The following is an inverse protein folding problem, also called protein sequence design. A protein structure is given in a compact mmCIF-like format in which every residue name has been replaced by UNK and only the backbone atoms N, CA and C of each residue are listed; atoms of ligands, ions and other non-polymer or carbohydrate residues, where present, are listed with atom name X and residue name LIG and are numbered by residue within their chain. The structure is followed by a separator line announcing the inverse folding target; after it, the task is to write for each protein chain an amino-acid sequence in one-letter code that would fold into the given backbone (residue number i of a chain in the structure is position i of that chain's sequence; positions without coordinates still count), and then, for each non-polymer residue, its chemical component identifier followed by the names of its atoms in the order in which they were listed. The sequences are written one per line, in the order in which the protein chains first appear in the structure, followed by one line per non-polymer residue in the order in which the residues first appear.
data_IF_542566265700
#
_entry.id   IF_542566265700
#
_cell.length_a   1.000
_cell.length_b   1.000
_cell.length_c   1.000
_cell.angle_alpha   90.00
_cell.angle_beta   90.00
_cell.angle_gamma   90.00
#
_symmetry.space_group_name_H-M   'P 1'
#
loop_
_entity.id
_entity.type
_entity.pdbx_description
1 polymer ?
#
# COMPACT_ATOMS: atom_id res chain seq x y z
N UNK A 1 21.61 44.04 -36.97
CA UNK A 1 21.43 42.61 -37.49
C UNK A 1 22.60 40.99 -36.94
N UNK A 2 23.70 41.15 -37.74
CA UNK A 2 24.40 40.02 -37.14
C UNK A 2 24.74 40.24 -36.07
N UNK A 3 25.29 41.99 -35.50
CA UNK A 3 25.33 42.39 -34.05
C UNK A 3 24.43 42.23 -32.69
N UNK A 4 23.26 42.19 -33.11
CA UNK A 4 21.75 41.83 -32.58
C UNK A 4 21.86 40.66 -31.74
N UNK A 5 22.25 39.85 -32.46
CA UNK A 5 21.77 37.88 -32.47
C UNK A 5 23.05 37.66 -31.93
N UNK A 6 23.92 38.19 -32.02
CA UNK A 6 25.27 37.76 -30.84
C UNK A 6 24.95 38.15 -29.54
N UNK A 7 24.76 39.37 -29.58
CA UNK A 7 24.59 39.86 -28.31
C UNK A 7 23.05 39.09 -27.29
N UNK A 8 22.26 38.86 -28.22
CA UNK A 8 20.99 38.07 -27.65
C UNK A 8 21.45 36.43 -27.05
N UNK A 9 22.51 35.76 -27.87
CA UNK A 9 22.77 34.72 -27.15
C UNK A 9 23.59 34.69 -26.50
N UNK A 10 24.52 35.89 -26.25
CA UNK A 10 25.43 35.71 -24.80
C UNK A 10 24.62 35.76 -23.88
N UNK A 11 23.23 36.80 -24.10
CA UNK A 11 22.59 36.94 -22.75
C UNK A 11 21.64 35.55 -22.27
N UNK A 12 21.39 34.82 -23.33
CA UNK A 12 20.79 33.69 -23.10
C UNK A 12 21.45 32.43 -22.79
N UNK A 13 22.84 32.49 -22.70
CA UNK A 13 23.92 31.71 -22.33
C UNK A 13 24.46 32.00 -20.70
N UNK A 14 24.35 33.57 -20.16
CA UNK A 14 24.01 33.80 -19.25
C UNK A 14 22.89 33.41 -18.41
N UNK A 15 22.18 33.51 -18.55
CA UNK A 15 20.58 33.28 -18.06
C UNK A 15 20.57 31.60 -17.76
N UNK A 16 21.11 31.00 -18.82
CA UNK A 16 21.16 29.34 -18.51
C UNK A 16 21.95 29.14 -17.82
N UNK A 17 23.17 29.36 -17.39
CA UNK A 17 24.03 29.35 -16.29
C UNK A 17 23.31 29.52 -14.92
N UNK A 18 23.03 31.03 -14.73
CA UNK A 18 22.19 31.56 -13.62
C UNK A 18 21.20 30.20 -13.01
N UNK A 19 20.07 29.73 -14.09
CA UNK A 19 18.80 29.06 -13.51
C UNK A 19 19.79 27.46 -13.12
N UNK A 20 21.54 27.18 -14.12
CA UNK A 20 21.73 25.70 -13.45
C UNK A 20 22.09 26.30 -11.98
N UNK A 21 22.96 27.18 -11.95
CA UNK A 21 23.32 27.99 -10.19
C UNK A 21 22.14 27.46 -9.67
N UNK A 22 21.16 28.34 -9.99
CA UNK A 22 20.04 28.41 -8.80
C UNK A 22 19.23 27.12 -8.57
N UNK A 23 19.35 26.18 -9.82
CA UNK A 23 18.99 24.93 -9.29
C UNK A 23 20.10 23.78 -8.75
N UNK A 24 21.18 24.11 -8.81
CA UNK A 24 22.47 23.32 -7.92
C UNK A 24 22.34 23.61 -6.30
N UNK A 25 21.95 25.08 -6.48
CA UNK A 25 21.54 25.70 -4.65
C UNK A 25 20.32 24.95 -4.30
N UNK A 26 19.35 25.17 -4.77
CA UNK A 26 18.02 24.31 -4.35
C UNK A 26 17.87 23.03 -3.72
N UNK A 27 18.85 22.41 -4.92
CA UNK A 27 19.04 21.07 -4.39
C UNK A 27 19.88 20.79 -2.85
N UNK A 28 20.71 21.22 -2.96
CA UNK A 28 21.71 21.40 -1.96
C UNK A 28 20.80 21.78 -0.77
N UNK A 29 20.10 22.64 -0.51
CA UNK A 29 19.81 23.52 0.32
C UNK A 29 18.13 22.25 0.58
N UNK A 30 18.03 22.19 -0.27
CA UNK A 30 16.33 20.67 0.05
C UNK A 30 17.47 19.47 0.88
N UNK A 31 18.67 19.29 0.43
CA UNK A 31 19.32 17.83 0.95
C UNK A 31 19.65 18.42 2.52
N UNK A 32 20.33 19.20 2.38
CA UNK A 32 20.45 19.55 4.33
C UNK A 32 18.97 19.84 5.08
N UNK A 33 17.85 20.35 4.36
CA UNK A 33 16.63 20.33 5.49
C UNK A 33 16.31 18.79 5.77
N UNK A 34 16.34 17.92 4.59
CA UNK A 34 16.13 16.24 4.76
C UNK A 34 16.82 15.89 5.98
N UNK A 35 18.36 15.77 5.51
CA UNK A 35 18.90 15.28 6.52
C UNK A 35 18.81 16.20 8.25
N UNK A 36 18.49 17.13 8.25
CA UNK A 36 18.04 17.68 9.65
C UNK A 36 17.35 16.74 10.08
N UNK A 37 16.06 16.53 9.16
CA UNK A 37 14.60 15.84 9.36
C UNK A 37 14.68 14.89 9.97
N UNK A 38 16.08 14.12 9.41
CA UNK A 38 15.84 12.97 9.40
C UNK A 38 16.58 12.56 11.18
N UNK A 39 17.54 13.81 11.46
CA UNK A 39 18.20 13.68 12.48
C UNK A 39 17.16 13.96 14.04
N UNK A 40 16.57 14.91 13.40
CA UNK A 40 15.59 15.01 14.66
C UNK A 40 14.41 13.98 14.77
N UNK A 41 14.43 13.46 14.06
CA UNK A 41 13.48 11.83 14.08
C UNK A 41 14.12 10.98 15.09
N UNK A 42 15.36 10.31 14.54
CA UNK A 42 16.28 9.78 15.60
C UNK A 42 16.16 10.55 17.05
N UNK A 43 16.41 11.41 17.21
CA UNK A 43 16.67 11.96 18.35
C UNK A 43 15.22 12.27 19.16
N UNK A 44 13.86 12.26 18.39
CA UNK A 44 12.52 12.32 19.36
C UNK A 44 12.52 11.00 19.70
N UNK A 45 12.80 10.07 18.80
CA UNK A 45 12.39 8.57 19.05
C UNK A 45 13.70 7.75 20.51
N UNK A 46 14.37 8.33 20.49
CA UNK A 46 15.43 8.13 21.47
C UNK A 46 15.05 8.58 22.49
N UNK A 47 14.13 9.61 22.71
CA UNK A 47 13.70 9.75 24.27
C UNK A 47 12.30 9.39 24.96
N UNK A 48 11.78 8.69 23.98
CA UNK A 48 10.23 7.97 24.28
C UNK A 48 10.40 6.65 24.87
N UNK A 49 11.75 6.10 24.48
CA UNK A 49 12.05 4.64 25.32
C UNK A 49 12.91 4.47 26.72
N UNK A 50 13.22 6.15 26.66
CA UNK A 50 13.92 5.81 28.24
C UNK A 50 13.65 5.97 29.93
N UNK A 51 11.50 6.43 29.33
CA UNK A 51 10.90 6.64 30.66
C UNK A 51 10.13 5.87 31.62
N UNK A 52 10.47 4.49 30.79
CA UNK A 52 10.57 3.11 31.90
C UNK A 52 11.10 1.81 31.70
N UNK A 53 11.85 2.73 32.48
CA UNK A 53 12.86 1.89 33.67
C UNK A 53 12.71 2.85 34.99
N UNK A 54 13.03 2.25 35.68
CA UNK A 54 13.75 2.44 37.58
C UNK A 54 12.68 3.06 38.39
N UNK A 55 12.24 2.37 39.16
CA UNK A 55 12.68 2.35 40.89
C UNK A 55 12.06 0.58 41.16
N UNK A 56 13.24 0.38 41.27
CA UNK A 56 13.25 -0.98 41.87
C UNK A 56 13.69 0.00 43.48
N UNK A 57 13.13 -0.29 44.56
CA UNK A 57 13.65 0.19 45.79
C UNK A 57 13.30 -1.19 46.80
N UNK A 58 14.73 -1.33 46.93
CA UNK A 58 15.49 -2.35 47.71
C UNK A 58 14.92 -1.75 49.36
N UNK A 59 14.45 -2.53 49.91
CA UNK A 59 14.12 -2.28 51.75
C UNK A 59 13.27 -3.05 52.09
N UNK A 60 13.47 -4.10 53.43
CA UNK A 60 12.81 -4.06 54.76
C UNK A 60 11.37 -4.23 55.04
N UNK A 61 10.63 -4.64 54.18
CA UNK A 61 9.06 -4.30 54.12
C UNK A 61 8.35 -5.72 54.11
N UNK A 62 8.97 -6.84 54.90
CA UNK A 62 8.55 -8.63 54.73
C UNK A 62 7.11 -8.54 54.75
N UNK A 63 6.69 -7.70 56.24
CA UNK A 63 5.06 -7.36 57.09
C UNK A 63 4.11 -6.50 55.56
N UNK A 64 4.86 -5.46 55.24
CA UNK A 64 3.22 -5.03 54.15
C UNK A 64 3.58 -5.75 52.71
N UNK A 65 4.30 -6.44 52.31
CA UNK A 65 4.50 -7.60 50.97
C UNK A 65 3.10 -8.37 51.37
N UNK A 66 3.04 -9.13 52.85
CA UNK A 66 2.04 -10.11 52.38
C UNK A 66 0.93 -9.78 52.50
N UNK A 67 0.54 -8.31 53.28
CA UNK A 67 -0.67 -7.45 53.53
C UNK A 67 -1.18 -7.10 51.67
N UNK A 68 -0.31 -6.93 51.14
CA UNK A 68 -0.55 -6.38 49.91
C UNK A 68 -1.03 -7.69 49.23
N UNK A 69 -0.36 -8.38 49.01
CA UNK A 69 -0.72 -9.99 48.28
C UNK A 69 -2.30 -10.28 48.74
N UNK A 70 -2.45 -10.10 50.13
CA UNK A 70 -3.99 -10.63 50.27
C UNK A 70 -4.67 -9.50 50.28
N UNK A 71 -4.77 -8.19 49.58
CA UNK A 71 -6.15 -7.31 49.00
C UNK A 71 -5.63 -7.84 47.38
N UNK A 72 -4.38 -8.08 46.89
CA UNK A 72 -4.42 -8.35 45.41
C UNK A 72 -4.95 -9.34 45.12
N UNK A 73 -4.96 -10.45 45.72
CA UNK A 73 -4.78 -12.01 45.20
C UNK A 73 -6.71 -11.43 45.20
N UNK A 74 -7.19 -11.68 45.62
CA UNK A 74 -9.17 -12.04 45.27
C UNK A 74 -9.21 -11.10 44.36
N UNK A 75 -8.77 -9.64 44.60
CA UNK A 75 -9.03 -8.53 42.90
C UNK A 75 -8.60 -9.40 41.24
N UNK A 76 -7.89 -9.96 41.69
CA UNK A 76 -6.90 -10.63 40.10
C UNK A 76 -8.17 -11.87 40.16
N UNK A 77 -8.18 -12.29 41.36
CA UNK A 77 -9.38 -13.65 41.31
C UNK A 77 -10.61 -13.42 40.69
N UNK A 78 -11.00 -12.08 40.89
CA UNK A 78 -12.53 -11.53 40.44
C UNK A 78 -12.30 -11.51 39.37
N UNK A 79 -11.19 -10.58 38.56
CA UNK A 79 -10.98 -10.59 37.18
C UNK A 79 -10.08 -11.48 36.10
N UNK A 80 -10.29 -12.94 36.53
CA UNK A 80 -9.98 -14.23 35.66
C UNK A 80 -11.63 -14.17 35.60
N UNK A 81 -12.73 -14.50 36.81
CA UNK A 81 -13.70 -15.19 36.50
C UNK A 81 -14.65 -14.24 35.98
N UNK A 82 -14.53 -12.82 36.13
CA UNK A 82 -15.13 -11.69 35.14
C UNK A 82 -14.62 -11.63 33.71
N UNK A 83 -13.86 -12.10 33.68
CA UNK A 83 -13.35 -12.59 32.04
C UNK A 83 -14.14 -13.36 31.78
N UNK A 84 -14.21 -14.35 32.16
CA UNK A 84 -14.98 -15.54 31.35
C UNK A 84 -16.62 -15.07 31.46
N UNK A 85 -16.76 -14.91 32.21
CA UNK A 85 -18.72 -14.34 32.38
C UNK A 85 -19.23 -13.54 31.33
N UNK A 86 -17.70 -12.85 30.73
CA UNK A 86 -18.44 -11.50 29.79
C UNK A 86 -17.94 -11.95 28.11
N UNK A 87 -17.50 -13.14 28.22
CA UNK A 87 -17.35 -13.69 26.63
C UNK A 87 -18.56 -14.75 26.44
N UNK A 88 -20.05 -14.92 26.87
CA UNK A 88 -20.75 -15.69 26.25
C UNK A 88 -22.13 -14.26 26.34
N UNK A 89 -21.95 -13.16 26.27
CA UNK A 89 -22.79 -12.10 26.06
C UNK A 89 -22.54 -11.53 24.46
N UNK A 90 -21.63 -11.89 23.39
CA UNK A 90 -21.37 -11.65 21.86
C UNK A 90 -22.38 -12.84 21.19
N UNK A 91 -23.53 -13.22 21.44
CA UNK A 91 -24.36 -13.52 20.20
C UNK A 91 -24.74 -12.91 18.89
N UNK A 92 -24.41 -13.58 18.21
CA UNK A 92 -25.21 -13.44 16.39
C UNK A 92 -23.98 -12.30 16.10
N UNK A 93 -23.64 -12.18 15.17
CA UNK A 93 -23.29 -12.40 13.72
C UNK A 93 -22.09 -13.21 13.35
N UNK A 94 -22.85 -13.85 12.04
CA UNK A 94 -22.21 -15.12 11.38
C UNK A 94 -20.83 -15.23 10.87
N UNK A 95 -20.32 -16.14 10.91
CA UNK A 95 -18.80 -15.86 10.11
C UNK A 95 -17.81 -15.35 10.26
N UNK A 96 -17.37 -16.01 11.58
CA UNK A 96 -15.71 -14.86 11.86
C UNK A 96 -14.83 -16.14 11.01
N UNK A 97 -14.69 -15.57 9.80
CA UNK A 97 -12.97 -16.37 9.01
C UNK A 97 -11.92 -16.52 10.14
N UNK A 98 -11.41 -17.85 10.69
CA UNK A 98 -10.62 -18.30 11.15
C UNK A 98 -9.40 -17.92 10.40
N UNK A 99 -8.49 -16.80 10.09
CA UNK A 99 -7.52 -16.41 9.85
C UNK A 99 -6.91 -15.70 11.06
N UNK A 100 -5.80 -16.34 11.85
CA UNK A 100 -5.00 -16.07 12.93
C UNK A 100 -4.67 -14.10 12.77
N UNK A 101 -5.03 -13.38 11.49
CA UNK A 101 -4.41 -11.83 11.88
C UNK A 101 -5.58 -10.90 12.15
N UNK A 102 -5.20 -10.41 13.28
CA UNK A 102 -6.02 -9.57 13.77
C UNK A 102 -5.52 -8.04 12.94
N UNK A 103 -6.02 -7.72 12.30
CA UNK A 103 -6.25 -6.67 11.24
C UNK A 103 -6.69 -5.10 12.40
N UNK A 104 -5.59 -4.63 12.49
CA UNK A 104 -5.22 -3.30 13.63
C UNK A 104 -5.55 -2.08 12.36
N UNK A 105 -5.86 -0.92 12.70
CA UNK A 105 -6.06 0.30 11.69
C UNK A 105 -4.84 1.03 11.62
N UNK A 106 -3.59 0.53 10.54
CA UNK A 106 -2.19 0.97 10.55
C UNK A 106 -2.76 2.67 9.79
N UNK A 107 -2.33 3.40 10.69
CA UNK A 107 -2.02 4.87 10.33
C UNK A 107 -0.90 4.95 9.53
N UNK A 108 -1.12 4.49 8.04
CA UNK A 108 0.18 5.32 6.81
C UNK A 108 0.78 4.47 6.54
N UNK A 109 1.07 3.12 7.23
CA UNK A 109 2.01 2.41 6.56
C UNK A 109 1.43 1.48 5.73
N UNK A 110 1.44 1.54 4.30
CA UNK A 110 1.17 0.19 3.76
C UNK A 110 1.58 -1.29 3.46
N UNK A 111 1.32 -2.31 4.56
CA UNK A 111 1.73 -3.36 4.41
C UNK A 111 1.47 -3.95 2.74
N UNK A 112 2.85 -4.19 1.59
CA UNK A 112 2.32 -4.89 0.51
C UNK A 112 2.27 -6.46 0.81
N UNK A 113 0.71 -6.84 0.99
CA UNK A 113 0.35 -7.77 1.26
C UNK A 113 -0.13 -8.48 -0.10
N UNK A 114 1.01 -9.68 -1.02
CA UNK A 114 0.51 -10.50 -2.11
C UNK A 114 0.09 -11.49 -1.50
N UNK A 115 -0.66 -11.72 -2.24
CA UNK A 115 -1.53 -13.53 -1.84
C UNK A 115 -1.01 -13.91 -3.55
N UNK A 116 0.33 -14.85 -3.40
CA UNK A 116 0.82 -15.49 -4.85
C UNK A 116 -0.35 -16.45 -5.29
N UNK A 117 -0.90 -16.33 -6.19
CA UNK A 117 -2.03 -17.22 -6.92
C UNK A 117 -0.89 -18.46 -7.59
N UNK A 118 -0.81 -19.51 -7.21
CA UNK A 118 -0.13 -20.93 -7.82
C UNK A 118 -0.77 -21.56 -8.86
N UNK A 119 -0.96 -20.55 -10.08
CA UNK A 119 -1.89 -21.35 -11.29
C UNK A 119 -1.23 -22.08 -12.21
N UNK A 120 -1.83 -23.42 -12.58
CA UNK A 120 -0.84 -23.94 -13.20
C UNK A 120 -0.72 -23.45 -14.74
N UNK A 121 0.73 -23.73 -15.42
CA UNK A 121 0.64 -23.62 -16.99
C UNK A 121 -0.48 -23.38 -17.35
N UNK A 122 -0.95 -23.08 -18.38
CA UNK A 122 -2.25 -23.09 -18.88
C UNK A 122 -3.80 -23.26 -19.10
N UNK A 123 -3.38 -22.52 -17.70
CA UNK A 123 -4.81 -23.07 -17.13
C UNK A 123 -5.93 -21.34 -17.43
N UNK A 124 -6.90 -21.67 -17.70
CA UNK A 124 -8.07 -20.65 -18.29
C UNK A 124 -8.63 -19.68 -16.87
N UNK A 125 -8.32 -18.69 -16.69
CA UNK A 125 -8.94 -18.08 -15.63
C UNK A 125 -10.58 -18.02 -15.55
N UNK A 126 -11.49 -18.82 -14.83
CA UNK A 126 -13.03 -18.53 -14.95
C UNK A 126 -13.66 -17.12 -13.94
N UNK A 127 -14.27 -15.78 -14.69
CA UNK A 127 -14.69 -14.77 -13.93
C UNK A 127 -16.13 -14.84 -14.30
N UNK A 128 -16.71 -15.04 -12.88
CA UNK A 128 -17.77 -14.61 -13.33
C UNK A 128 -18.76 -13.39 -12.85
N UNK A 129 -19.55 -12.62 -13.59
CA UNK A 129 -20.17 -11.71 -13.19
C UNK A 129 -21.24 -12.02 -12.53
N UNK A 130 -21.80 -11.62 -11.23
CA UNK A 130 -22.55 -11.83 -10.51
C UNK A 130 -23.70 -10.91 -10.72
N UNK A 131 -24.98 -11.74 -10.42
CA UNK A 131 -26.06 -10.31 -11.06
C UNK A 131 -25.90 -9.21 -12.20
N UNK A 132 -25.57 -9.63 -13.44
CA UNK A 132 -25.77 -8.37 -14.13
C UNK A 132 -26.62 -7.95 -14.75
N UNK A 133 -28.03 -8.56 -14.99
CA UNK A 133 -29.10 -8.19 -14.98
C UNK A 133 -29.53 -6.54 -14.02
N UNK A 134 -28.95 -6.51 -12.95
CA UNK A 134 -28.85 -5.13 -12.11
C UNK A 134 -28.40 -4.12 -12.64
N UNK A 135 -27.47 -4.06 -13.69
CA UNK A 135 -26.95 -3.33 -14.24
C UNK A 135 -26.95 -2.98 -15.89
N UNK A 136 -26.85 -2.04 -16.62
CA UNK A 136 -26.95 -1.39 -17.91
C UNK A 136 -25.66 -2.52 -18.33
N UNK A 137 -26.54 -2.89 -19.80
CA UNK A 137 -25.60 -3.95 -20.39
C UNK A 137 -24.76 -3.43 -21.20
N UNK A 138 -24.52 -2.14 -21.33
CA UNK A 138 -23.06 -1.47 -21.30
C UNK A 138 -22.03 -1.00 -20.51
N UNK A 139 -22.05 -1.47 -19.13
CA UNK A 139 -21.61 -1.50 -17.86
C UNK A 139 -21.22 -3.05 -18.10
N UNK A 140 -22.08 -3.90 -18.28
CA UNK A 140 -21.70 -5.46 -18.31
C UNK A 140 -20.53 -5.33 -19.48
N UNK A 141 -20.74 -5.21 -20.30
CA UNK A 141 -19.73 -5.49 -21.68
C UNK A 141 -18.74 -4.75 -21.33
N UNK A 142 -18.79 -3.05 -20.34
CA UNK A 142 -16.79 -2.60 -20.19
C UNK A 142 -16.24 -3.50 -19.42
N UNK A 143 -17.54 -4.31 -18.55
CA UNK A 143 -16.47 -5.03 -17.42
C UNK A 143 -15.85 -6.48 -18.42
N UNK A 144 -16.85 -6.65 -19.94
CA UNK A 144 -15.85 -7.74 -20.62
C UNK A 144 -14.87 -7.23 -21.19
N UNK A 145 -14.99 -6.51 -21.75
CA UNK A 145 -13.72 -5.69 -22.89
C UNK A 145 -13.00 -5.25 -21.70
N UNK A 146 -12.67 -4.73 -20.58
CA UNK A 146 -11.65 -4.54 -19.74
C UNK A 146 -11.17 -5.42 -19.16
N UNK A 147 -11.47 -6.92 -19.46
CA UNK A 147 -10.88 -8.06 -18.97
C UNK A 147 -10.36 -8.80 -20.29
N UNK A 148 -11.51 -8.94 -21.39
CA UNK A 148 -10.72 -9.80 -22.45
C UNK A 148 -9.82 -8.76 -23.38
N UNK A 149 -10.30 -7.49 -23.83
CA UNK A 149 -9.45 -7.10 -24.67
C UNK A 149 -7.78 -7.26 -24.43
N UNK A 150 -7.05 -6.88 -25.69
CA UNK A 150 -5.82 -7.00 -26.13
C UNK A 150 -5.61 -5.67 -26.35
N UNK A 151 -6.44 -4.57 -26.74
CA UNK A 151 -6.22 -3.65 -27.36
C UNK A 151 -4.84 -2.89 -26.52
N UNK A 152 -4.40 -2.05 -26.80
CA UNK A 152 -2.56 -0.77 -26.59
C UNK A 152 -3.40 0.49 -26.90
N UNK A 153 -3.37 1.40 -26.24
CA UNK A 153 -3.21 2.95 -26.10
C UNK A 153 -1.89 3.08 -26.06
N UNK A 154 -1.02 3.98 -26.84
CA UNK A 154 0.20 5.14 -26.71
C UNK A 154 -0.76 6.44 -26.08
N UNK A 155 0.14 6.64 -24.89
CA UNK A 155 0.27 8.07 -24.11
C UNK A 155 1.22 8.97 -24.08
N UNK A 156 1.34 10.10 -24.16
CA UNK A 156 2.37 10.93 -23.83
C UNK A 156 2.30 11.16 -22.57
N UNK A 157 3.63 10.95 -21.98
CA UNK A 157 4.00 10.44 -20.40
C UNK A 157 4.44 12.01 -19.93
N UNK A 158 4.04 13.26 -20.63
CA UNK A 158 4.10 14.38 -20.54
C UNK A 158 2.63 14.96 -19.52
N UNK A 159 1.77 14.25 -20.23
CA UNK A 159 0.62 14.94 -19.50
C UNK A 159 0.24 14.03 -18.19
N UNK A 160 1.35 13.20 -17.57
CA UNK A 160 1.20 12.19 -16.34
C UNK A 160 2.16 12.70 -15.18
N UNK A 161 3.37 13.96 -15.92
CA UNK A 161 4.48 14.46 -15.33
C UNK A 161 5.66 13.30 -15.23
N UNK A 162 5.36 12.10 -15.96
CA UNK A 162 6.50 11.05 -15.71
C UNK A 162 7.72 11.07 -16.50
N UNK A 163 7.54 11.91 -17.38
CA UNK A 163 8.91 11.92 -17.68
C UNK A 163 9.04 13.11 -18.72
N UNK A 164 10.09 13.21 -19.78
CA UNK A 164 10.58 14.85 -20.43
C UNK A 164 9.17 14.54 -21.64
N UNK A 165 9.12 15.80 -22.35
CA UNK A 165 7.97 15.65 -23.00
C UNK A 165 8.51 15.23 -24.84
N UNK A 166 7.36 14.19 -25.05
CA UNK A 166 8.02 13.67 -26.13
C UNK A 166 8.19 12.24 -25.60
N UNK A 167 8.14 11.49 -25.02
CA UNK A 167 7.99 10.42 -24.25
C UNK A 167 7.03 9.88 -24.59
N UNK A 168 6.56 8.86 -25.18
CA UNK A 168 4.93 7.95 -24.97
C UNK A 168 5.46 6.24 -23.75
N UNK A 169 4.39 6.24 -23.65
CA UNK A 169 4.38 4.77 -22.46
C UNK A 169 2.86 4.08 -23.48
N UNK A 170 3.20 2.79 -23.59
CA UNK A 170 2.29 2.27 -24.13
C UNK A 170 1.57 1.41 -22.73
N UNK A 171 0.13 1.54 -22.87
CA UNK A 171 -0.95 0.80 -21.64
C UNK A 171 -1.86 -0.06 -22.65
N UNK A 172 -2.23 -1.25 -21.68
CA UNK A 172 -3.26 -2.24 -21.95
C UNK A 172 -4.72 -1.29 -21.83
N UNK A 173 -5.49 -1.49 -22.57
CA UNK A 173 -7.04 -1.17 -22.48
C UNK A 173 -7.70 -2.59 -21.48
N UNK A 174 -7.08 -3.56 -21.44
CA UNK A 174 -7.74 -5.06 -21.15
C UNK A 174 -6.52 -5.68 -20.23
N UNK A 175 -7.09 -6.55 -19.34
CA UNK A 175 -6.08 -7.50 -18.40
C UNK A 175 -5.65 -8.43 -19.37
N UNK A 176 -6.30 -9.14 -20.35
CA UNK A 176 -6.04 -9.99 -21.30
C UNK A 176 -4.35 -9.36 -22.19
N UNK A 177 -4.48 -8.22 -22.38
CA UNK A 177 -3.40 -7.91 -23.53
C UNK A 177 -2.08 -7.61 -22.57
N UNK A 178 -2.06 -7.10 -21.04
CA UNK A 178 -1.14 -6.74 -20.12
C UNK A 178 -0.50 -7.58 -19.44
N UNK A 179 -1.43 -9.04 -19.43
CA UNK A 179 -0.84 -10.32 -18.38
C UNK A 179 -0.60 -10.84 -19.99
N UNK A 180 -0.61 -10.95 -21.40
CA UNK A 180 -0.13 -11.76 -22.06
C UNK A 180 1.25 -11.07 -22.53
N UNK A 181 1.42 -9.49 -22.26
CA UNK A 181 2.82 -8.82 -22.62
C UNK A 181 3.95 -9.08 -21.66
N UNK A 182 3.18 -9.62 -20.19
CA UNK A 182 3.89 -9.69 -18.95
C UNK A 182 4.60 -10.92 -18.77
N UNK A 183 3.48 -12.31 -19.62
CA UNK A 183 4.19 -13.42 -19.73
C UNK A 183 5.45 -13.53 -20.80
N UNK A 184 5.88 -12.99 -21.22
CA UNK A 184 6.62 -12.91 -22.14
C UNK A 184 8.02 -12.94 -21.50
N UNK A 185 7.74 -12.01 -20.74
CA UNK A 185 9.10 -12.31 -18.91
C UNK A 185 8.91 -13.23 -18.64
N UNK A 186 10.08 -13.99 -18.47
CA UNK A 186 10.31 -15.09 -17.18
C UNK A 186 10.28 -14.57 -15.96
N UNK A 187 9.34 -15.52 -15.36
CA UNK A 187 8.83 -15.23 -14.19
C UNK A 187 8.75 -16.21 -12.93
N UNK A 188 9.35 -16.51 -11.73
CA UNK A 188 9.22 -17.40 -10.98
C UNK A 188 7.63 -18.00 -11.24
N UNK A 189 6.99 -17.55 -10.95
CA UNK A 189 5.27 -18.55 -10.91
C UNK A 189 4.66 -17.75 -12.41
N UNK A 190 3.91 -18.81 -13.17
CA UNK A 190 2.94 -18.64 -14.30
C UNK A 190 2.29 -17.51 -14.25
N UNK A 191 2.21 -16.19 -15.24
CA UNK A 191 1.28 -15.38 -15.81
C UNK A 191 0.23 -15.81 -16.29
N UNK A 192 -1.37 -15.77 -15.65
CA UNK A 192 -2.32 -16.52 -16.50
C UNK A 192 -2.65 -15.58 -17.43
N UNK A 193 -2.87 -16.27 -18.92
CA UNK A 193 -3.02 -15.74 -20.23
C UNK A 193 -4.66 -15.71 -20.76
N UNK A 194 -5.28 -16.64 -20.26
CA UNK A 194 -6.54 -17.03 -20.82
C UNK A 194 -7.47 -16.92 -19.32
N UNK A 195 -8.72 -16.21 -20.46
CA UNK A 195 -9.62 -15.39 -19.60
C UNK A 195 -11.31 -16.23 -20.49
N UNK A 196 -12.22 -16.54 -19.54
CA UNK A 196 -13.18 -17.04 -19.88
C UNK A 196 -14.43 -16.19 -18.86
N UNK A 197 -14.88 -15.52 -19.48
CA UNK A 197 -16.60 -14.91 -18.35
C UNK A 197 -17.42 -15.46 -18.74
N UNK A 198 -18.14 -15.89 -17.52
CA UNK A 198 -19.60 -16.50 -17.37
C UNK A 198 -20.41 -15.26 -16.70
N UNK A 199 -21.72 -15.01 -16.98
CA UNK A 199 -22.67 -15.06 -15.88
C UNK A 199 -23.53 -15.54 -15.35
N UNK A 200 -23.68 -15.23 -13.84
CA UNK A 200 -24.41 -15.96 -12.95
C UNK A 200 -25.76 -14.86 -12.14
N UNK A 201 -27.13 -15.30 -12.19
CA UNK A 201 -27.76 -14.65 -11.38
C UNK A 201 -28.24 -14.58 -9.82
N UNK A 202 -27.31 -15.69 -9.22
CA UNK A 202 -28.08 -16.32 -8.16
C UNK A 202 -26.18 -16.45 -7.31
N UNK A 203 -25.20 -16.01 -7.72
CA UNK A 203 -23.82 -16.45 -7.35
C UNK A 203 -23.52 -17.65 -7.40
N UNK A 204 -24.16 -18.89 -7.98
CA UNK A 204 -23.38 -20.15 -8.01
C UNK A 204 -22.15 -19.55 -9.28
N UNK A 205 -21.41 -20.62 -8.86
CA UNK A 205 -20.00 -20.60 -9.66
C UNK A 205 -20.52 -21.95 -10.24
N UNK A 206 -20.49 -21.64 -11.84
CA UNK A 206 -20.62 -22.91 -12.31
C UNK A 206 -19.02 -23.62 -12.70
#
# INVERSE_FOLDING_TARGET
MKSEQVSDLESQQVLLKDMNLRLKQQFQTKHQTFQKLEQQRYSHESKTNSTYQNTLIFGKHRRFTVLGILIIAPILLVSVFFSDLNSSFVANDKEVMKSGYVIQNLKGDTIDTFHSWDIPKERTLYVNIVNPNIIDNDKVQIIKDTILSEKTISLDDSLFHKALPGSQSTYFLGWSGALKQASQTPTKFTIPTSFSISESSNGDIA
#
